data_IF_517269782500
#
_entry.id   IF_517269782500
#
_cell.length_a   1.000
_cell.length_b   1.000
_cell.length_c   1.000
_cell.angle_alpha   90.00
_cell.angle_beta   90.00
_cell.angle_gamma   90.00
#
_symmetry.space_group_name_H-M   'P 1'
#
loop_
_entity.id
_entity.type
_entity.pdbx_description
1 polymer ?
#
# COMPACT_ATOMS: atom_id res chain seq x y z
N UNK A 1 -34.39 25.16 24.44
CA UNK A 1 -34.30 24.90 22.20
C UNK A 1 -32.92 25.49 22.41
N UNK A 2 -32.19 24.34 22.52
CA UNK A 2 -30.59 24.82 22.34
C UNK A 2 -30.41 23.71 20.95
N UNK A 3 -30.13 24.44 19.86
CA UNK A 3 -29.62 23.45 18.59
C UNK A 3 -28.12 23.13 18.93
N UNK A 4 -27.50 22.31 18.98
CA UNK A 4 -26.05 21.62 19.67
C UNK A 4 -25.62 22.15 18.46
N UNK A 5 -24.38 22.24 17.67
CA UNK A 5 -23.85 22.24 16.55
C UNK A 5 -23.64 21.01 16.25
N UNK A 6 -24.04 20.24 15.50
CA UNK A 6 -23.93 18.84 14.93
C UNK A 6 -22.20 19.06 14.29
N UNK A 7 -21.40 17.86 15.22
CA UNK A 7 -20.44 17.77 15.01
C UNK A 7 -20.55 17.14 13.65
N UNK A 8 -19.65 17.85 12.41
CA UNK A 8 -19.56 17.09 11.40
C UNK A 8 -18.27 16.21 11.53
N UNK A 9 -18.90 14.50 11.03
CA UNK A 9 -17.72 13.51 11.40
C UNK A 9 -17.07 13.56 10.29
N UNK A 10 -15.63 13.32 10.52
CA UNK A 10 -14.45 13.79 9.83
C UNK A 10 -14.84 12.03 8.86
N UNK A 11 -14.49 12.37 7.55
CA UNK A 11 -14.21 11.19 6.70
C UNK A 11 -13.76 10.22 7.07
N UNK A 12 -14.35 8.73 6.97
CA UNK A 12 -13.42 7.74 7.00
C UNK A 12 -12.76 7.74 6.00
N UNK A 13 -11.37 6.90 6.39
CA UNK A 13 -9.76 7.04 5.61
C UNK A 13 -10.57 6.24 4.33
N UNK A 14 -9.61 7.24 2.91
CA UNK A 14 -10.10 7.13 1.62
C UNK A 14 -8.95 5.91 1.03
N UNK A 15 -9.42 4.83 1.18
CA UNK A 15 -8.52 4.06 0.44
C UNK A 15 -7.76 4.39 -0.94
N UNK A 16 -6.82 5.11 -1.17
CA UNK A 16 -6.39 5.45 -2.67
C UNK A 16 -5.17 4.20 -2.64
N UNK A 17 -5.03 4.11 -3.82
CA UNK A 17 -4.01 3.46 -4.68
C UNK A 17 -2.83 4.20 -5.23
N UNK A 18 -1.90 4.04 -4.52
CA UNK A 18 -0.24 4.74 -5.37
C UNK A 18 0.57 4.24 -6.38
N UNK A 19 0.37 4.15 -7.50
CA UNK A 19 1.37 3.99 -8.13
C UNK A 19 2.78 4.54 -8.10
N UNK A 20 3.63 3.86 -7.80
CA UNK A 20 5.59 4.22 -8.20
C UNK A 20 6.01 3.78 -9.01
N UNK A 21 6.60 4.44 -9.31
CA UNK A 21 8.02 3.73 -10.83
C UNK A 21 8.87 3.26 -9.88
N UNK A 22 9.35 1.78 -10.63
CA UNK A 22 10.53 1.17 -10.12
C UNK A 22 11.60 2.00 -11.05
N UNK A 23 12.74 2.23 -10.58
CA UNK A 23 13.91 2.83 -11.24
C UNK A 23 14.98 1.97 -11.58
N UNK A 24 15.21 1.87 -13.26
CA UNK A 24 15.90 0.56 -13.54
C UNK A 24 17.18 0.32 -12.88
N UNK A 25 17.72 1.14 -12.22
CA UNK A 25 18.77 0.71 -10.77
C UNK A 25 18.34 -0.59 -9.81
N UNK A 26 16.65 -0.87 -9.75
CA UNK A 26 16.10 -1.93 -8.59
C UNK A 26 15.32 -2.50 -9.49
N UNK A 27 15.70 -2.98 -11.10
CA UNK A 27 14.97 -3.66 -11.89
C UNK A 27 16.02 -5.10 -11.49
N UNK A 28 14.85 -6.08 -11.20
CA UNK A 28 15.25 -7.58 -11.24
C UNK A 28 14.89 -8.07 -9.44
N UNK A 29 15.18 -6.69 -8.69
CA UNK A 29 14.96 -6.87 -7.19
C UNK A 29 13.78 -7.39 -6.64
N UNK A 30 13.94 -8.36 -5.76
CA UNK A 30 12.38 -9.27 -5.68
C UNK A 30 11.31 -7.95 -4.93
N UNK A 31 10.20 -8.08 -5.43
CA UNK A 31 9.21 -7.02 -4.23
C UNK A 31 9.36 -6.83 -3.01
N UNK A 32 9.40 -7.95 -2.13
CA UNK A 32 9.62 -7.24 -0.23
C UNK A 32 10.67 -7.44 -0.40
N UNK A 33 11.77 -7.46 -0.82
CA UNK A 33 13.46 -6.51 -0.60
C UNK A 33 13.07 -4.87 -0.94
N UNK A 34 12.53 -4.74 -2.30
CA UNK A 34 12.07 -3.61 -2.68
C UNK A 34 11.03 -2.61 -2.19
N UNK A 35 10.32 -2.99 -1.45
CA UNK A 35 9.59 -2.37 -0.33
C UNK A 35 9.91 -2.38 0.76
N UNK A 36 10.89 -3.17 1.77
CA UNK A 36 11.65 -3.09 2.68
C UNK A 36 12.56 -1.21 2.55
N UNK A 37 13.12 -1.18 1.35
CA UNK A 37 14.43 -0.43 0.91
C UNK A 37 13.64 0.44 0.97
N UNK A 38 12.35 0.89 0.59
CA UNK A 38 11.72 2.59 0.41
C UNK A 38 10.81 2.64 2.13
N UNK A 39 9.83 1.42 2.83
CA UNK A 39 9.43 1.46 3.83
C UNK A 39 9.79 0.27 4.75
N UNK A 40 11.39 1.15 5.71
CA UNK A 40 11.88 0.14 6.22
C UNK A 40 10.90 -0.54 7.62
N UNK A 41 9.90 -0.15 8.05
CA UNK A 41 8.72 -0.23 8.94
C UNK A 41 7.71 -1.29 8.19
N UNK A 42 8.06 -1.90 6.87
CA UNK A 42 7.19 -2.48 6.58
C UNK A 42 7.87 -4.17 6.82
N UNK A 43 7.38 -4.86 7.57
CA UNK A 43 7.91 -6.62 7.69
C UNK A 43 7.02 -7.13 6.25
N UNK A 44 8.15 -8.26 6.48
CA UNK A 44 7.61 -9.27 4.99
C UNK A 44 6.61 -10.00 5.20
N UNK A 45 6.41 -9.99 6.39
CA UNK A 45 4.58 -10.39 6.43
C UNK A 45 3.53 -10.03 5.89
N UNK A 46 4.19 -8.24 6.27
CA UNK A 46 2.63 -7.21 6.06
C UNK A 46 2.82 -7.43 4.58
N UNK A 47 4.07 -7.67 3.25
CA UNK A 47 3.89 -7.21 2.31
C UNK A 47 3.46 -8.58 1.72
N UNK A 48 3.80 -9.59 2.42
CA UNK A 48 3.25 -10.53 1.51
C UNK A 48 1.96 -10.97 1.75
N UNK A 49 0.79 -9.95 2.61
CA UNK A 49 -0.52 -10.04 2.97
C UNK A 49 -0.80 -9.33 2.27
N UNK A 50 -0.19 -8.19 1.65
CA UNK A 50 -0.60 -7.08 0.60
C UNK A 50 -0.58 -7.82 -0.47
N UNK A 51 0.34 -8.33 -1.12
CA UNK A 51 0.70 -8.97 -2.24
C UNK A 51 -0.95 -10.29 -2.34
N UNK A 52 -0.86 -11.28 -1.38
CA UNK A 52 -1.57 -12.41 -1.11
C UNK A 52 -3.37 -11.59 -1.53
N UNK A 53 -4.10 -10.79 -1.28
CA UNK A 53 -5.16 -9.75 -1.19
C UNK A 53 -5.40 -8.89 -2.58
N UNK A 54 -3.64 -9.16 -3.24
CA UNK A 54 -3.68 -8.13 -4.39
C UNK A 54 -3.99 -6.75 -4.47
N UNK A 55 -3.65 -6.09 -2.81
CA UNK A 55 -3.33 -4.64 -2.52
C UNK A 55 -2.40 -4.86 -3.76
N UNK A 56 -1.25 -5.05 -3.72
CA UNK A 56 -0.39 -4.42 -4.54
C UNK A 56 -0.15 -5.50 -5.74
N UNK A 57 0.29 -4.31 -7.46
CA UNK A 57 -0.02 -4.82 -8.41
C UNK A 57 1.43 -4.39 -9.05
N UNK A 58 2.06 -4.92 -10.17
CA UNK A 58 3.12 -4.83 -10.74
C UNK A 58 2.72 -5.24 -12.51
N UNK A 59 2.50 -3.83 -13.43
CA UNK A 59 1.82 -3.78 -14.36
C UNK A 59 0.65 -4.20 -14.92
N UNK A 60 -0.11 -4.08 -13.79
CA UNK A 60 -1.03 -4.54 -13.65
C UNK A 60 -1.70 -5.72 -13.65
N UNK A 61 -0.51 -6.93 -13.22
CA UNK A 61 -0.92 -8.26 -12.73
C UNK A 61 -0.57 -8.33 -11.39
N UNK A 62 -1.63 -9.16 -10.66
CA UNK A 62 -1.42 -9.42 -9.46
C UNK A 62 0.14 -10.23 -9.33
N UNK A 63 0.44 -9.69 -8.33
CA UNK A 63 1.72 -10.32 -7.64
C UNK A 63 1.55 -11.95 -7.24
N UNK A 64 2.57 -13.26 -7.33
CA UNK A 64 2.54 -13.96 -6.25
C UNK A 64 3.66 -14.00 -5.33
N UNK A 65 3.03 -13.97 -3.87
CA UNK A 65 4.19 -14.21 -3.04
C UNK A 65 5.17 -15.24 -3.15
N UNK A 66 6.55 -14.78 -3.66
CA UNK A 66 7.63 -16.05 -3.36
C UNK A 66 7.96 -15.77 -1.95
#
# INVERSE_FOLDING_TARGET
>A
MTDEPIQESEPAPKREVLTIYVAEAEDGIRLDRWFRRRWPHLSNIQVQKMARSGQIRVDGARIKPE
#
